data_IF_781092683434
#
_entry.id   IF_781092683434
#
_cell.length_a   1.000
_cell.length_b   1.000
_cell.length_c   1.000
_cell.angle_alpha   90.00
_cell.angle_beta   90.00
_cell.angle_gamma   90.00
#
_symmetry.space_group_name_H-M   'P 1'
#
loop_
_entity.id
_entity.type
_entity.pdbx_description
1 polymer ?
#
# COMPACT_ATOMS: atom_id res chain seq x y z
N UNK A 1 11.13 4.35 10.94
CA UNK A 1 10.31 3.57 11.98
C UNK A 1 9.68 2.16 10.82
N UNK A 2 9.43 1.54 12.20
CA UNK A 2 9.27 -0.02 11.86
C UNK A 2 7.74 0.15 10.98
N UNK A 3 7.45 -0.38 10.46
CA UNK A 3 5.83 -0.90 9.43
C UNK A 3 5.39 -1.74 10.93
N UNK A 4 3.53 -0.43 10.75
CA UNK A 4 2.76 -1.32 11.80
C UNK A 4 2.22 -2.47 11.37
N UNK A 5 2.16 -3.47 12.00
CA UNK A 5 1.60 -4.65 11.59
C UNK A 5 -0.38 -4.05 11.66
N UNK A 6 -1.09 -5.03 11.00
CA UNK A 6 -2.13 -4.96 10.66
C UNK A 6 -2.84 -3.65 10.37
N UNK A 7 -2.26 -3.00 9.78
CA UNK A 7 -2.30 -1.77 8.89
C UNK A 7 -3.09 -1.45 7.50
N UNK A 8 -2.70 -2.31 6.81
CA UNK A 8 -2.39 -2.68 5.22
C UNK A 8 -2.91 -1.77 4.73
N UNK A 9 -2.26 -0.24 4.83
CA UNK A 9 -2.97 0.83 4.33
C UNK A 9 -1.85 0.99 2.88
N UNK A 10 -0.95 0.55 2.91
CA UNK A 10 -0.22 0.75 1.98
C UNK A 10 -0.61 -0.63 0.97
N UNK A 11 -1.30 -1.40 1.46
CA UNK A 11 -2.03 -2.37 0.06
C UNK A 11 -3.11 -1.92 -0.41
N UNK A 12 -4.18 -1.30 0.26
CA UNK A 12 -4.95 -0.47 -0.08
C UNK A 12 -5.00 0.78 -0.80
N UNK A 13 -4.68 1.64 0.03
CA UNK A 13 -4.83 3.03 -0.74
C UNK A 13 -4.04 3.06 -2.01
N UNK A 14 -2.91 3.29 -2.19
CA UNK A 14 -2.07 4.11 -3.54
C UNK A 14 -2.40 2.79 -4.79
N UNK A 15 -2.47 3.43 -5.99
CA UNK A 15 -2.72 2.83 -7.05
C UNK A 15 -1.02 2.49 -7.59
N UNK A 16 -1.10 1.08 -8.12
CA UNK A 16 0.59 0.87 -8.97
C UNK A 16 -0.04 0.05 -10.13
N UNK A 17 0.71 1.50 -10.76
CA UNK A 17 0.55 0.61 -12.34
C UNK A 17 1.42 -0.50 -12.59
N UNK A 18 2.50 -0.88 -11.84
CA UNK A 18 3.20 -2.04 -12.44
C UNK A 18 2.89 -3.39 -11.85
N UNK A 19 2.78 -4.80 -12.37
CA UNK A 19 2.72 -5.60 -12.34
C UNK A 19 2.52 -6.13 -11.06
N UNK A 20 1.61 -7.29 -10.20
CA UNK A 20 1.99 -7.60 -9.06
C UNK A 20 1.34 -8.73 -9.04
N UNK A 21 1.77 -10.17 -8.15
CA UNK A 21 1.30 -11.23 -7.77
C UNK A 21 -0.41 -11.04 -8.01
N UNK A 22 -1.06 -11.75 -8.41
CA UNK A 22 -2.14 -11.75 -8.89
C UNK A 22 -3.12 -10.72 -9.60
N UNK A 23 -2.23 -9.28 -9.93
CA UNK A 23 -2.35 -8.11 -10.19
C UNK A 23 -1.81 -7.94 -11.42
N UNK A 24 -1.91 -8.55 -12.59
CA UNK A 24 -1.27 -8.54 -13.70
C UNK A 24 -0.86 -6.86 -14.06
N UNK A 25 -2.04 -5.77 -14.54
CA UNK A 25 -2.18 -4.84 -14.85
C UNK A 25 -2.13 -3.82 -13.93
N UNK A 26 -1.63 -4.16 -12.50
CA UNK A 26 -1.78 -3.53 -11.54
C UNK A 26 -2.86 -3.48 -10.33
N UNK A 27 -2.26 -2.68 -9.61
CA UNK A 27 -3.79 -2.56 -8.46
C UNK A 27 -4.53 -0.76 -8.43
N UNK A 28 -5.48 -0.64 -8.78
CA UNK A 28 -6.58 0.38 -8.56
C UNK A 28 -6.29 0.58 -6.93
N UNK A 29 -6.42 2.11 -7.19
CA UNK A 29 -6.23 2.81 -5.73
C UNK A 29 -7.58 2.53 -4.97
N UNK A 30 -7.25 2.32 -3.49
CA UNK A 30 -8.72 1.92 -2.70
C UNK A 30 -8.89 0.47 -2.87
N UNK A 31 -8.65 0.01 -3.58
CA UNK A 31 -8.79 -1.61 -3.75
C UNK A 31 -7.69 -2.53 -2.84
N UNK A 32 -8.54 -3.35 -1.67
CA UNK A 32 -7.66 -4.24 -1.09
C UNK A 32 -6.92 -4.95 -2.42
N UNK A 33 -5.37 -5.01 -2.06
CA UNK A 33 -4.48 -6.36 -2.89
C UNK A 33 -4.80 -7.79 -2.13
N UNK A 34 -4.88 -8.65 -3.04
CA UNK A 34 -4.93 -10.50 -2.78
C UNK A 34 -4.05 -10.77 -2.05
N UNK A 35 -2.72 -9.85 -1.80
CA UNK A 35 -1.98 -10.84 -0.89
C UNK A 35 -2.38 -9.65 0.41
N UNK A 36 -3.29 -9.00 1.13
CA UNK A 36 -3.74 -9.34 2.32
C UNK A 36 -4.82 -10.04 2.50
N UNK A 37 -4.56 -10.78 4.01
CA UNK A 37 -5.00 -11.52 4.43
C UNK A 37 -5.67 -11.15 5.47
N UNK A 38 -6.54 -11.48 6.02
CA UNK A 38 -7.68 -11.36 7.13
C UNK A 38 -7.51 -10.17 7.87
N UNK A 39 -5.91 -10.52 8.60
CA UNK A 39 -5.36 -9.75 10.16
C UNK A 39 -4.89 -8.43 9.23
N UNK A 40 -5.06 -7.66 8.10
CA UNK A 40 -4.76 -7.02 7.46
C UNK A 40 -3.09 -6.75 7.66
N UNK A 41 -2.21 -8.03 7.00
CA UNK A 41 -0.68 -7.97 6.97
C UNK A 41 -0.61 -8.40 5.44
N UNK A 42 0.21 -7.91 5.03
CA UNK A 42 0.89 -8.05 3.25
C UNK A 42 1.29 -9.72 3.51
N UNK A 43 1.08 -10.69 3.14
CA UNK A 43 1.70 -11.80 2.90
C UNK A 43 3.23 -11.96 1.99
N UNK A 44 3.35 -11.20 1.37
CA UNK A 44 4.59 -10.64 0.37
C UNK A 44 5.58 -10.20 1.35
N UNK A 45 5.30 -9.25 2.74
CA UNK A 45 6.02 -8.38 3.25
C UNK A 45 7.32 -8.61 3.59
N UNK A 46 7.31 -9.93 3.80
CA UNK A 46 9.07 -10.57 3.68
C UNK A 46 9.55 -11.66 2.65
N UNK A 47 8.82 -11.83 1.98
CA UNK A 47 9.06 -12.54 0.90
C UNK A 47 10.48 -11.82 -0.17
N UNK A 48 11.14 -12.86 -0.68
CA UNK A 48 11.96 -12.94 -1.79
C UNK A 48 10.69 -12.13 -3.08
N UNK A 49 9.68 -12.62 -3.43
CA UNK A 49 8.78 -12.41 -4.46
C UNK A 49 7.90 -11.35 -4.17
N UNK A 50 8.21 -10.25 -3.33
CA UNK A 50 7.47 -9.13 -2.86
C UNK A 50 7.86 -8.04 -3.64
N UNK A 51 6.61 -7.31 -4.99
CA UNK A 51 7.50 -6.43 -5.76
C UNK A 51 8.26 -4.82 -5.80
N UNK A 52 9.13 -4.77 -6.42
CA UNK A 52 10.01 -3.87 -5.84
C UNK A 52 9.52 -2.19 -5.26
N UNK A 53 8.27 -1.97 -6.12
CA UNK A 53 7.21 -0.55 -6.00
C UNK A 53 6.69 -0.67 -4.51
N UNK A 54 6.30 -1.96 -4.32
CA UNK A 54 5.89 -2.29 -2.56
C UNK A 54 7.20 -1.76 -1.58
N UNK A 55 8.01 -2.53 -1.97
CA UNK A 55 9.95 -2.56 -1.00
C UNK A 55 10.60 -1.07 -0.82
N UNK A 56 10.42 -0.32 -2.17
CA UNK A 56 10.23 0.91 -1.94
C UNK A 56 9.63 2.38 -1.08
N UNK A 57 8.07 1.64 -0.87
CA UNK A 57 7.67 2.78 -0.22
C UNK A 57 7.74 2.57 1.38
N UNK A 58 8.50 2.73 2.03
CA UNK A 58 8.99 2.68 3.28
C UNK A 58 7.85 3.40 4.51
N UNK A 59 8.10 3.21 5.16
CA UNK A 59 7.10 3.70 6.36
C UNK A 59 7.53 4.90 7.20
N UNK A 60 6.85 6.20 7.09
CA UNK A 60 7.44 7.17 7.91
C UNK A 60 6.61 7.54 8.51
N UNK A 61 6.44 8.16 9.61
CA UNK A 61 5.47 8.84 10.42
C UNK A 61 4.42 9.57 10.34
N UNK A 62 5.02 10.97 9.29
CA UNK A 62 3.76 11.17 8.53
C UNK A 62 2.64 10.14 7.65
N UNK A 63 3.51 9.34 6.98
CA UNK A 63 2.35 8.58 6.43
C UNK A 63 2.06 7.26 7.42
N UNK A 64 2.39 7.44 8.08
CA UNK A 64 1.62 5.91 9.11
C UNK A 64 0.68 6.46 10.32
N UNK A 65 0.99 7.79 10.75
CA UNK A 65 0.19 8.70 11.78
C UNK A 65 0.11 7.59 13.43
N UNK A 66 -0.99 7.48 13.63
CA UNK A 66 -1.20 7.05 14.83
C UNK A 66 -2.42 5.75 15.15
N UNK A 67 -3.20 5.95 13.42
CA UNK A 67 -3.79 4.60 13.35
C UNK A 67 -4.09 4.03 12.10
N UNK A 68 -4.99 3.40 11.64
CA UNK A 68 -5.18 2.73 10.33
C UNK A 68 -5.57 3.94 9.38
N UNK A 69 -7.13 4.37 9.96
CA UNK A 69 -7.60 5.25 9.39
C UNK A 69 -6.65 6.76 8.69
N UNK A 70 -5.76 6.72 9.68
CA UNK A 70 -4.95 8.17 9.24
C UNK A 70 -3.80 7.91 8.31
N UNK A 71 -3.48 6.40 8.21
CA UNK A 71 -2.74 6.17 7.45
C UNK A 71 -3.41 5.53 5.86
N UNK A 72 -4.55 5.38 5.88
CA UNK A 72 -5.02 5.42 4.56
C UNK A 72 -5.84 6.89 4.21
N UNK A 73 -5.75 7.72 5.10
CA UNK A 73 -6.54 8.80 4.77
C UNK A 73 -5.42 9.96 4.23
N UNK A 74 -4.16 9.63 4.85
CA UNK A 74 -2.62 10.78 4.69
C UNK A 74 -2.25 9.78 2.51
N UNK A 75 -2.41 8.72 2.60
CA UNK A 75 -2.10 8.31 1.83
C UNK A 75 -3.23 7.77 0.25
N UNK A 76 -4.25 8.25 0.65
CA UNK A 76 -5.61 8.82 -0.57
C UNK A 76 -5.22 9.95 -0.88
N UNK A 77 -4.66 11.15 0.05
CA UNK A 77 -4.59 12.25 -0.37
C UNK A 77 -3.30 12.77 -1.25
N UNK A 78 -2.53 12.01 -0.85
CA UNK A 78 -1.05 11.56 -1.71
C UNK A 78 -1.71 10.96 -3.18
N UNK A 79 -2.29 10.11 -3.33
CA UNK A 79 -2.56 9.67 -4.70
C UNK A 79 -3.40 10.44 -5.38
N UNK A 80 -4.32 11.67 -4.88
CA UNK A 80 -5.04 12.59 -5.58
C UNK A 80 -4.14 13.57 -5.97
N UNK A 81 -3.39 13.91 -5.03
CA UNK A 81 -2.50 15.14 -5.35
C UNK A 81 -1.47 14.94 -6.66
N UNK A 82 -1.18 13.55 -6.36
CA UNK A 82 0.14 13.05 -7.65
C UNK A 82 -0.44 12.26 -8.55
N UNK A 83 -2.52 12.69 -9.31
CA UNK A 83 -3.18 11.99 -9.78
C UNK A 83 -2.36 12.50 -11.51
N UNK A 84 -2.33 11.63 -12.40
CA UNK A 84 -1.80 12.82 -13.75
C UNK A 84 -2.92 13.48 -14.39
N UNK A 85 -2.44 14.37 -14.84
CA UNK A 85 -3.25 15.22 -15.42
C UNK A 85 -4.30 14.26 -16.51
N UNK A 86 -5.08 14.54 -16.89
CA UNK A 86 -5.98 13.99 -17.82
C UNK A 86 -5.89 14.56 -19.19
#
# INVERSE_FOLDING_TARGET
MECRSDCGACCIAPSISSPIPGLPQGKPAGIPCPQLDEMMRCRLFHSPTRPAVCGQLKPCAEMCGQSREAALGYLRHLEQATAPEA
#
